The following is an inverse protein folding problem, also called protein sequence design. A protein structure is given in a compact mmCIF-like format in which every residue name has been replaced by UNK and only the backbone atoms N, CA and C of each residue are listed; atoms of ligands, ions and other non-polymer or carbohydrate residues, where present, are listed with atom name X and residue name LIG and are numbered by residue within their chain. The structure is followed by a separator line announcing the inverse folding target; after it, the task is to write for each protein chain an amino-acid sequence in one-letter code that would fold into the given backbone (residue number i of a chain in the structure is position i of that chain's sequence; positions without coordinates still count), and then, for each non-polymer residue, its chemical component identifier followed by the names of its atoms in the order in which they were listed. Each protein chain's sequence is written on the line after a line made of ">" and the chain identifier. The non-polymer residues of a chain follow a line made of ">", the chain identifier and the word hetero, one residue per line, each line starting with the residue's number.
data_IF_206641515124
#
_entry.id   IF_206641515124
#
_cell.length_a   1.000
_cell.length_b   1.000
_cell.length_c   1.000
_cell.angle_alpha   90.00
_cell.angle_beta   90.00
_cell.angle_gamma   90.00
#
_symmetry.space_group_name_H-M   'P 1'
#
loop_
_entity.id
_entity.type
_entity.pdbx_description
1 polymer ?
#
# COMPACT_ATOMS: atom_id res chain seq x y z
N UNK A 1 -7.60 17.41 -6.69
CA UNK A 1 -8.35 16.56 -6.83
C UNK A 1 -7.92 15.13 -6.96
N UNK A 2 -6.38 15.11 -7.25
CA UNK A 2 -6.28 13.48 -7.20
C UNK A 2 -6.54 13.09 -5.55
N UNK A 3 -6.00 13.82 -4.96
CA UNK A 3 -5.77 13.87 -3.14
C UNK A 3 -7.02 13.24 -2.76
N UNK A 4 -8.04 14.09 -3.12
CA UNK A 4 -9.35 13.71 -2.52
C UNK A 4 -9.84 12.49 -3.50
N UNK A 5 -9.33 12.26 -4.45
CA UNK A 5 -10.39 10.94 -5.40
C UNK A 5 -9.50 9.68 -4.65
N UNK A 6 -8.36 9.87 -4.94
CA UNK A 6 -7.33 8.24 -4.03
C UNK A 6 -6.85 8.51 -2.65
N UNK A 7 -6.86 9.25 -1.88
CA UNK A 7 -6.15 9.17 -0.97
C UNK A 7 -7.21 9.33 0.80
N UNK A 8 -8.33 9.83 -0.09
CA UNK A 8 -9.75 9.76 0.76
C UNK A 8 -10.60 8.37 1.26
N UNK A 9 -10.28 7.99 2.40
CA UNK A 9 -11.04 6.65 2.42
C UNK A 9 -12.84 6.88 2.67
N UNK A 10 -13.23 7.83 2.18
CA UNK A 10 -14.93 7.67 2.12
C UNK A 10 -15.15 7.84 0.14
N UNK A 11 -13.98 7.84 -0.22
CA UNK A 11 -14.19 8.32 -1.93
C UNK A 11 -13.46 7.15 -2.69
N UNK A 12 -12.17 6.34 -1.84
CA UNK A 12 -11.45 5.24 -2.20
C UNK A 12 -11.21 4.32 -1.65
N UNK A 13 -11.03 3.15 -1.71
CA UNK A 13 -11.40 2.05 -0.55
C UNK A 13 -10.47 0.84 -1.02
N UNK A 14 -9.31 0.53 -0.72
CA UNK A 14 -8.38 -1.01 -1.10
C UNK A 14 -9.51 -1.98 -0.47
N UNK A 15 -10.06 -1.82 0.42
CA UNK A 15 -10.51 -3.11 0.71
C UNK A 15 -9.04 -3.90 1.91
N UNK A 16 -9.37 -5.05 2.46
CA UNK A 16 -8.16 -6.33 2.86
C UNK A 16 -7.46 -6.90 1.60
N UNK A 17 -8.16 -7.28 0.61
CA UNK A 17 -8.09 -7.72 -0.79
C UNK A 17 -7.48 -6.99 -1.49
N UNK A 18 -7.70 -5.10 -1.43
CA UNK A 18 -6.63 -4.47 -2.04
C UNK A 18 -5.15 -4.76 -1.58
N UNK A 19 -5.25 -4.34 -0.24
CA UNK A 19 -4.12 -3.61 0.72
C UNK A 19 -3.30 -5.03 0.31
N UNK A 20 -3.48 -6.38 0.23
CA UNK A 20 -3.16 -7.72 0.82
C UNK A 20 -2.08 -7.67 -1.06
N UNK A 21 -3.03 -7.45 -1.98
CA UNK A 21 -2.32 -7.27 -3.28
C UNK A 21 -0.87 -6.14 -3.24
N UNK A 22 -1.63 -5.29 -2.85
CA UNK A 22 -0.31 -4.06 -3.19
C UNK A 22 1.32 -4.67 -1.77
N UNK A 23 0.56 -5.01 -0.76
CA UNK A 23 1.52 -5.39 0.21
C UNK A 23 2.22 -6.70 -0.39
N UNK A 24 1.53 -7.59 -1.18
CA UNK A 24 1.95 -8.31 -1.74
C UNK A 24 3.36 -8.22 -3.28
N UNK A 25 3.08 -7.08 -3.16
CA UNK A 25 4.07 -6.81 -5.00
C UNK A 25 4.71 -5.78 -4.06
N UNK A 26 4.64 -5.05 -3.19
CA UNK A 26 5.72 -3.92 -2.84
C UNK A 26 6.44 -4.36 -1.65
N UNK A 27 5.60 -5.02 -0.83
CA UNK A 27 6.36 -5.84 0.78
C UNK A 27 7.65 -5.88 0.47
N UNK A 28 8.71 -5.83 0.79
CA UNK A 28 10.47 -5.64 1.12
C UNK A 28 10.45 -6.87 1.21
N UNK A 29 9.80 -7.91 2.03
CA UNK A 29 10.07 -9.27 2.00
C UNK A 29 9.89 -9.86 0.34
N UNK A 30 8.82 -9.96 -0.15
CA UNK A 30 9.04 -10.32 -1.20
C UNK A 30 9.71 -9.63 -2.35
N UNK A 31 9.90 -8.37 -2.56
CA UNK A 31 10.55 -7.53 -3.27
C UNK A 31 12.29 -8.00 -3.49
N UNK A 32 12.63 -8.13 -2.29
CA UNK A 32 14.02 -8.39 -2.27
C UNK A 32 14.03 -9.73 -2.03
N UNK A 33 13.68 -10.96 -2.07
CA UNK A 33 13.71 -12.39 -2.20
C UNK A 33 14.11 -12.70 -3.94
N UNK A 34 14.97 -13.21 -3.31
CA UNK A 34 15.99 -13.78 -4.57
C UNK A 34 16.96 -13.10 -5.50
N UNK A 35 17.04 -11.56 -4.73
CA UNK A 35 17.58 -10.74 -5.57
C UNK A 35 19.35 -10.62 -4.60
N UNK A 36 20.22 -9.92 -5.02
CA UNK A 36 21.39 -9.72 -4.50
C UNK A 36 21.82 -8.51 -3.94
N UNK A 37 22.45 -8.23 -3.06
CA UNK A 37 22.35 -6.69 -2.14
C UNK A 37 23.72 -6.02 -2.88
N UNK A 38 23.60 -4.84 -3.28
CA UNK A 38 24.86 -4.16 -4.16
C UNK A 38 25.47 -2.85 -2.92
N UNK A 39 24.98 -2.81 -1.75
CA UNK A 39 25.28 -2.35 -0.41
C UNK A 39 24.68 -2.94 0.50
N UNK A 40 25.63 -2.77 1.68
CA UNK A 40 25.01 -3.94 2.75
C UNK A 40 24.26 -2.71 3.62
N UNK A 41 23.39 -3.78 4.20
CA UNK A 41 22.40 -3.40 5.10
C UNK A 41 22.73 -3.49 5.97
N UNK A 42 22.54 -2.34 6.88
CA UNK A 42 22.88 -1.77 8.49
C UNK A 42 21.64 -0.89 8.97
N UNK A 43 21.92 -0.91 10.25
CA UNK A 43 20.74 -0.20 11.19
C UNK A 43 21.53 0.88 11.06
N UNK A 44 20.36 2.10 11.30
CA UNK A 44 21.07 3.50 11.00
C UNK A 44 20.91 4.20 12.51
N UNK A 45 20.51 3.63 13.65
CA UNK A 45 21.11 3.93 14.89
C UNK A 45 22.44 3.16 15.46
N UNK A 46 22.27 1.91 15.14
CA UNK A 46 23.48 1.27 15.65
C UNK A 46 24.96 1.06 14.92
N UNK A 47 24.38 1.78 13.34
CA UNK A 47 26.15 1.70 12.39
C UNK A 47 26.25 0.09 12.41
N UNK A 48 25.37 -0.99 12.77
CA UNK A 48 25.27 -2.26 13.18
C UNK A 48 25.60 -2.80 11.32
N UNK A 49 26.00 -3.80 10.54
CA UNK A 49 25.69 -4.45 9.09
C UNK A 49 25.23 -5.68 9.62
N UNK A 50 24.09 -5.93 9.26
CA UNK A 50 22.73 -7.13 9.63
C UNK A 50 23.30 -7.85 8.35
N UNK A 51 23.46 -7.25 7.12
CA UNK A 51 23.88 -8.15 5.99
C UNK A 51 24.83 -7.44 5.33
N UNK A 52 26.22 -7.95 4.70
CA UNK A 52 27.35 -7.39 3.65
C UNK A 52 26.59 -7.28 2.11
N UNK A 53 27.12 -6.24 1.79
CA UNK A 53 27.05 -6.47 -0.03
C UNK A 53 27.48 -7.63 -0.38
N UNK A 54 26.97 -8.10 -1.32
CA UNK A 54 27.25 -9.16 -2.01
C UNK A 54 26.48 -10.46 -1.83
N UNK A 55 25.27 -10.04 -0.50
CA UNK A 55 24.83 -11.17 0.05
C UNK A 55 23.38 -11.54 -0.91
N UNK A 56 23.14 -13.09 -0.95
CA UNK A 56 22.31 -13.41 -1.44
C UNK A 56 20.55 -13.33 -0.85
N UNK A 57 19.92 -12.74 -0.86
CA UNK A 57 18.33 -12.97 0.05
C UNK A 57 17.68 -13.94 -0.58
N UNK A 58 18.45 -15.11 0.35
CA UNK A 58 17.56 -16.07 1.08
C UNK A 58 16.36 -16.06 1.83
N UNK A 59 15.65 -17.06 2.34
CA UNK A 59 14.28 -16.99 3.17
C UNK A 59 15.33 -16.27 4.64
N UNK A 60 16.46 -17.20 4.74
CA UNK A 60 17.22 -17.44 5.92
C UNK A 60 17.68 -15.76 6.38
N UNK A 61 18.26 -14.81 5.70
CA UNK A 61 18.65 -13.76 5.24
C UNK A 61 17.44 -12.75 5.32
N UNK A 62 16.42 -13.14 4.78
CA UNK A 62 15.31 -12.27 5.05
C UNK A 62 14.74 -12.24 6.50
N UNK A 63 14.54 -13.34 7.06
CA UNK A 63 14.68 -13.38 8.77
C UNK A 63 15.08 -13.00 9.78
N UNK A 64 16.42 -12.84 9.23
CA UNK A 64 17.62 -11.73 9.67
C UNK A 64 17.32 -10.58 9.99
N UNK A 65 16.72 -9.70 8.68
CA UNK A 65 15.99 -8.47 8.23
C UNK A 65 15.01 -8.44 9.54
N UNK A 66 14.28 -9.22 9.17
CA UNK A 66 12.99 -8.96 10.46
C UNK A 66 13.11 -9.19 11.34
N UNK A 67 14.08 -10.40 11.94
CA UNK A 67 14.44 -10.33 13.54
C UNK A 67 15.10 -9.15 13.82
N UNK A 68 16.28 -8.16 13.10
CA UNK A 68 16.30 -6.93 13.08
C UNK A 68 15.64 -5.95 13.45
N UNK A 69 14.40 -5.97 13.10
CA UNK A 69 13.25 -4.90 13.39
C UNK A 69 13.39 -3.64 12.10
N UNK A 70 14.37 -3.59 11.50
CA UNK A 70 15.03 -2.42 10.73
C UNK A 70 13.51 -2.02 9.35
N UNK A 71 13.05 -3.32 8.86
CA UNK A 71 11.62 -3.23 7.98
C UNK A 71 10.35 -3.16 8.91
N UNK A 72 10.11 -2.84 10.54
CA UNK A 72 8.89 -3.43 11.04
C UNK A 72 8.30 -1.85 10.92
N UNK A 73 9.50 -0.93 10.69
CA UNK A 73 8.97 0.54 11.06
C UNK A 73 8.13 0.79 9.29
N UNK A 74 6.80 1.60 9.45
CA UNK A 74 6.48 2.01 8.56
C UNK A 74 6.74 2.92 7.66
N UNK A 75 7.14 2.53 5.85
CA UNK A 75 7.76 3.74 5.66
C UNK A 75 8.44 2.80 4.36
N UNK A 76 8.66 3.75 3.48
CA UNK A 76 9.73 3.41 2.09
C UNK A 76 10.78 3.65 2.09
N UNK A 77 11.49 2.37 1.85
CA UNK A 77 12.52 2.30 2.14
C UNK A 77 13.42 1.86 1.04
N UNK A 78 14.46 2.21 0.77
CA UNK A 78 15.45 2.17 -0.48
C UNK A 78 16.54 1.45 -0.03
N UNK A 79 16.46 0.02 -1.14
CA UNK A 79 17.63 -1.02 -1.26
C UNK A 79 18.23 -1.04 -2.33
N UNK A 80 19.66 -0.89 -2.56
CA UNK A 80 20.42 -1.06 -3.58
C UNK A 80 20.92 -2.52 -3.99
N UNK A 81 20.43 -3.07 -5.17
CA UNK A 81 20.22 -4.34 -5.42
C UNK A 81 21.10 -4.88 -6.52
N UNK A 82 21.89 -5.86 -7.37
CA UNK A 82 22.63 -5.83 -8.21
C UNK A 82 21.24 -6.42 -9.65
N UNK A 83 21.60 -5.87 -10.86
CA UNK A 83 20.67 -7.03 -11.26
C UNK A 83 21.15 -8.04 -12.30
N UNK A 84 20.80 -8.30 -13.27
CA UNK A 84 21.72 -9.28 -14.42
C UNK A 84 22.61 -9.51 -14.77
N UNK A 85 23.36 -7.54 -15.00
CA UNK A 85 24.38 -7.18 -15.57
C UNK A 85 25.35 -6.57 -14.57
N UNK A 86 25.35 -7.10 -13.01
CA UNK A 86 26.04 -6.51 -11.95
C UNK A 86 26.17 -5.12 -11.81
N UNK A 87 25.01 -4.69 -12.38
CA UNK A 87 24.72 -2.91 -12.08
C UNK A 87 23.47 -2.89 -11.03
N UNK A 88 23.68 -1.54 -10.03
CA UNK A 88 23.38 -1.47 -9.09
C UNK A 88 21.93 -0.44 -9.56
N UNK A 89 20.77 -1.73 -9.13
CA UNK A 89 19.37 -0.84 -9.09
C UNK A 89 19.31 -0.37 -7.77
N UNK A 90 18.31 0.77 -7.35
CA UNK A 90 17.19 1.10 -6.76
C UNK A 90 15.96 0.41 -6.66
N UNK A 91 15.95 -0.04 -5.36
CA UNK A 91 14.19 -0.99 -5.72
C UNK A 91 14.01 -0.07 -4.20
N UNK A 92 13.10 0.18 -4.11
CA UNK A 92 11.99 0.92 -3.11
C UNK A 92 11.00 0.01 -2.23
N UNK A 93 11.19 -0.59 -1.74
CA UNK A 93 10.07 -1.63 -0.61
C UNK A 93 9.28 -0.78 0.41
N UNK A 94 8.05 -0.92 0.53
CA UNK A 94 6.96 -0.74 1.96
C UNK A 94 7.03 -1.74 2.80
N UNK A 95 6.40 -1.06 4.05
CA UNK A 95 5.83 -1.48 5.47
C UNK A 95 4.70 -1.22 5.96
N UNK A 96 3.54 -1.15 4.88
CA UNK A 96 2.40 -0.63 5.31
C UNK A 96 1.29 -1.33 5.68
N UNK A 97 0.80 -1.20 6.98
CA UNK A 97 -0.01 -2.17 7.73
C UNK A 97 -1.33 -2.58 7.00
N UNK A 98 -1.65 -3.75 6.91
CA UNK A 98 -2.81 -4.93 6.52
C UNK A 98 -4.66 -4.06 6.80
N UNK A 99 -4.28 -3.01 7.94
CA UNK A 99 -5.60 -2.32 8.45
C UNK A 99 -5.64 -1.18 7.53
N UNK A 100 -4.70 -0.73 6.95
CA UNK A 100 -4.44 0.30 5.77
C UNK A 100 -5.31 -0.05 4.94
N UNK A 101 -6.20 0.86 4.60
CA UNK A 101 -7.33 0.63 3.18
C UNK A 101 -7.16 1.70 2.34
N UNK A 102 -6.24 2.68 2.76
CA UNK A 102 -6.55 4.06 1.87
C UNK A 102 -5.29 3.84 0.79
N UNK A 103 -5.06 4.20 -0.07
CA UNK A 103 -3.55 4.47 -0.81
C UNK A 103 -2.60 5.75 -0.01
N UNK A 104 -1.37 5.19 0.36
CA UNK A 104 -0.50 6.21 0.47
C UNK A 104 0.65 6.46 -0.30
N UNK A 105 1.21 7.48 -0.15
CA UNK A 105 2.42 8.13 -1.11
C UNK A 105 3.51 6.94 -1.38
N UNK A 106 3.79 6.35 -0.46
CA UNK A 106 5.05 5.10 -0.40
C UNK A 106 4.20 4.25 -1.29
N UNK A 107 2.87 4.02 -1.50
CA UNK A 107 2.49 3.01 -2.29
C UNK A 107 2.57 3.55 -3.49
N UNK A 108 2.19 4.60 -4.03
CA UNK A 108 2.83 5.30 -5.44
C UNK A 108 4.28 5.24 -5.42
N UNK A 109 5.32 5.54 -4.74
CA UNK A 109 6.40 5.85 -5.33
C UNK A 109 6.97 4.43 -5.17
N UNK A 110 6.82 3.39 -4.65
CA UNK A 110 7.19 1.87 -4.43
C UNK A 110 6.52 1.02 -5.88
N UNK A 111 5.22 1.76 -6.01
CA UNK A 111 4.36 1.50 -7.36
C UNK A 111 5.28 1.62 -8.51
N UNK A 112 5.54 3.43 -8.58
CA UNK A 112 6.35 3.42 -9.69
C UNK A 112 7.94 2.69 -10.22
N UNK A 113 8.64 2.70 -8.97
CA UNK A 113 9.54 1.89 -8.85
C UNK A 113 9.82 0.83 -9.36
N UNK A 114 8.69 -0.22 -9.31
CA UNK A 114 8.42 -1.64 -9.65
C UNK A 114 8.06 -1.59 -10.53
N UNK A 115 7.77 -0.31 -11.73
CA UNK A 115 7.42 -0.37 -13.08
C UNK A 115 8.80 -0.31 -13.56
N UNK A 116 9.62 0.83 -13.11
CA UNK A 116 11.19 0.79 -13.47
C UNK A 116 11.54 -0.44 -13.59
N UNK A 117 12.03 -1.14 -11.92
CA UNK A 117 12.53 -2.38 -12.14
C UNK A 117 11.89 -3.59 -13.06
N UNK A 118 10.62 -3.82 -13.18
CA UNK A 118 10.33 -4.51 -14.30
C UNK A 118 10.40 -4.20 -15.90
N UNK A 119 11.29 -3.06 -16.13
CA UNK A 119 12.03 -2.71 -17.38
C UNK A 119 13.15 -3.72 -17.26
N UNK A 120 13.62 -3.45 -16.54
CA UNK A 120 15.33 -4.05 -15.98
C UNK A 120 15.24 -5.66 -15.51
N UNK A 121 13.96 -5.77 -15.57
CA UNK A 121 13.78 -7.79 -15.67
C UNK A 121 13.47 -8.14 -14.12
N UNK A 122 13.69 -6.86 -12.96
CA UNK A 122 13.21 -7.19 -12.30
C UNK A 122 11.51 -7.12 -11.58
N UNK A 123 11.31 -8.36 -11.65
CA UNK A 123 9.61 -8.72 -10.85
C UNK A 123 9.34 -9.31 -11.89
N UNK A 124 7.68 -9.53 -11.84
CA UNK A 124 6.13 -10.13 -12.42
C UNK A 124 5.56 -9.52 -12.81
N UNK A 125 5.18 -9.51 -14.26
CA UNK A 125 3.95 -8.73 -14.95
C UNK A 125 2.64 -9.06 -14.43
N UNK A 126 1.65 -8.59 -13.76
CA UNK A 126 0.29 -9.22 -13.64
C UNK A 126 -0.63 -9.52 -14.98
N UNK A 127 -1.41 -10.84 -15.38
CA UNK A 127 -2.30 -10.17 -16.04
C UNK A 127 -3.95 -10.51 -16.21
N UNK A 128 -3.79 -8.87 -16.15
CA UNK A 128 -5.47 -8.69 -15.77
C UNK A 128 -6.81 -9.30 -16.09
N UNK A 129 -6.53 -10.14 -16.99
CA UNK A 129 -7.84 -11.01 -17.61
C UNK A 129 -8.35 -12.17 -16.35
N UNK A 130 -6.58 -12.80 -15.90
CA UNK A 130 -7.01 -13.48 -14.73
C UNK A 130 -7.78 -13.59 -13.66
N UNK A 131 -8.45 -14.37 -13.41
CA UNK A 131 -9.39 -14.46 -12.37
C UNK A 131 -8.60 -14.17 -11.09
N UNK A 132 -7.65 -14.19 -10.72
CA UNK A 132 -6.92 -14.02 -9.24
C UNK A 132 -6.68 -12.67 -9.17
N UNK A 133 -6.38 -11.83 -10.18
CA UNK A 133 -6.37 -10.38 -10.37
C UNK A 133 -7.80 -9.24 -10.67
N UNK A 134 -8.54 -10.11 -11.33
CA UNK A 134 -9.98 -9.58 -11.46
C UNK A 134 -10.92 -10.14 -10.26
N UNK A 135 -11.23 -8.90 -9.30
CA UNK A 135 -12.08 -9.05 -8.03
C UNK A 135 -13.50 -8.90 -8.82
N UNK A 136 -14.08 -9.90 -8.15
CA UNK A 136 -15.52 -10.03 -8.20
C UNK A 136 -16.17 -9.65 -6.51
N UNK A 137 -17.75 -8.55 -6.97
CA UNK A 137 -18.02 -7.98 -5.52
C UNK A 137 -18.87 -8.63 -5.40
N UNK A 138 -18.79 -9.37 -3.65
CA UNK A 138 -19.92 -9.81 -3.50
C UNK A 138 -21.54 -9.09 -3.35
N UNK A 139 -22.81 -9.45 -3.21
CA UNK A 139 -23.78 -8.70 -3.28
C UNK A 139 -23.81 -7.96 -1.94
N UNK A 140 -23.08 -8.18 -0.67
CA UNK A 140 -22.93 -7.58 0.93
C UNK A 140 -22.85 -6.16 0.58
N UNK A 141 -21.57 -5.89 -0.33
CA UNK A 141 -20.64 -5.07 -0.76
C UNK A 141 -20.90 -4.27 -1.29
N UNK A 142 -21.94 -4.42 -2.37
CA UNK A 142 -22.44 -4.08 -3.52
C UNK A 142 -23.85 -3.20 -2.70
N UNK A 143 -24.48 -3.81 -1.64
CA UNK A 143 -25.51 -3.37 -0.87
C UNK A 143 -24.92 -2.17 0.01
N UNK A 144 -24.00 -2.75 0.63
CA UNK A 144 -22.82 -1.65 1.85
C UNK A 144 -22.53 -0.50 0.74
N UNK A 145 -22.35 -0.27 -0.79
CA UNK A 145 -21.77 1.14 -1.00
C UNK A 145 -23.22 1.40 -1.72
N UNK A 146 -24.64 0.95 -1.80
CA UNK A 146 -25.67 1.53 -1.78
C UNK A 146 -25.86 2.44 -1.03
N UNK A 147 -26.13 1.49 0.30
CA UNK A 147 -26.56 2.26 1.65
C UNK A 147 -25.68 3.54 2.03
N UNK A 148 -24.09 3.12 1.72
CA UNK A 148 -23.13 4.39 1.74
C UNK A 148 -23.37 5.74 0.94
N UNK A 149 -23.95 5.40 -0.54
CA UNK A 149 -24.55 6.77 -0.81
C UNK A 149 -25.87 7.19 -0.66
N UNK A 150 -26.68 6.23 -0.16
CA UNK A 150 -27.78 7.25 0.44
C UNK A 150 -27.53 7.64 1.50
N UNK A 151 -27.11 7.06 2.90
CA UNK A 151 -26.48 8.04 4.43
C UNK A 151 -25.67 9.08 3.55
N UNK A 152 -24.88 9.55 2.85
CA UNK A 152 -24.14 10.59 2.66
C UNK A 152 -25.06 11.53 2.01
N UNK A 153 -25.81 11.01 0.63
CA UNK A 153 -26.94 12.21 0.56
C UNK A 153 -28.19 13.00 2.24
N UNK A 154 -28.64 11.52 2.41
CA UNK A 154 -28.96 12.21 4.03
C UNK A 154 -28.48 13.01 4.77
N UNK A 155 -27.25 12.52 5.15
CA UNK A 155 -26.35 13.46 6.03
C UNK A 155 -26.30 15.02 5.46
N UNK A 156 -26.32 14.98 3.74
CA UNK A 156 -26.03 16.35 3.55
C UNK A 156 -27.05 17.13 3.82
N UNK A 157 -28.79 16.49 3.27
CA UNK A 157 -29.89 17.08 3.29
C UNK A 157 -30.19 17.99 5.08
N UNK A 158 -29.78 16.77 5.83
CA UNK A 158 -30.02 17.58 7.30
C UNK A 158 -28.69 18.07 7.38
N UNK A 159 -27.26 18.45 7.17
CA UNK A 159 -26.63 19.83 7.33
C UNK A 159 -27.79 20.68 6.84
N UNK A 160 -27.73 20.70 5.57
CA UNK A 160 -28.04 22.42 4.75
C UNK A 160 -29.59 22.31 5.65
N UNK A 161 -30.56 21.63 6.08
CA UNK A 161 -31.97 21.78 6.91
C UNK A 161 -31.46 22.22 8.14
N UNK A 162 -30.45 22.03 8.74
CA UNK A 162 -29.96 22.52 9.89
C UNK A 162 -29.53 23.84 10.10
N UNK A 163 -29.02 24.06 8.83
CA UNK A 163 -28.19 25.23 8.39
C UNK A 163 -29.03 26.25 8.22
N UNK A 164 -30.14 26.12 7.85
CA UNK A 164 -31.22 27.00 7.87
C UNK A 164 -32.10 27.10 8.60
N UNK A 165 -32.31 26.25 9.95
CA UNK A 165 -33.60 26.48 10.60
C UNK A 165 -32.79 27.04 11.75
N UNK A 166 -33.88 27.05 12.30
CA UNK A 166 -33.11 27.87 13.96
C UNK A 166 -33.49 26.81 14.86
N UNK A 167 -31.89 26.83 15.73
CA UNK A 167 -31.69 25.36 16.49
C UNK A 167 -32.90 25.20 17.72
N UNK A 168 -34.17 26.07 17.74
CA UNK A 168 -35.12 26.15 19.12
C UNK A 168 -36.33 25.05 18.46
N UNK A 169 -36.06 25.11 17.28
CA UNK A 169 -37.35 24.15 16.37
C UNK A 169 -36.78 23.33 16.11
N UNK A 170 -35.50 22.51 15.85
CA UNK A 170 -35.33 21.31 15.32
C UNK A 170 -35.97 19.96 15.60
N UNK A 171 -37.10 19.31 15.33
CA UNK A 171 -37.80 18.27 15.33
C UNK A 171 -37.45 16.91 14.29
N UNK A 172 -37.48 15.83 15.03
CA UNK A 172 -37.15 14.60 13.85
C UNK A 172 -38.00 14.78 12.69
N UNK A 173 -38.89 15.45 12.46
CA UNK A 173 -40.13 15.98 11.55
C UNK A 173 -39.98 16.35 10.69
N UNK A 174 -38.84 17.81 11.26
CA UNK A 174 -38.33 18.79 10.60
C UNK A 174 -37.14 18.00 9.76
N UNK A 175 -36.45 16.99 9.98
CA UNK A 175 -34.99 16.86 9.12
C UNK A 175 -35.64 16.10 7.91
#
# INVERSE_FOLDING_TARGET
>A
LIENTFFDSKRYDLANVGRYKLNKKLGWRNRLSGTVLAEAIADEETGEIILPAGTKMTDENLDKIAESGIYNERGLRAVKIQNHEEEMLLMFTTGIDEKMHTVTNEDVFASFNYLLNLMDGHGTGDDIDHLGNRRVRCVGELLQNQFRIGLSRMERVVKERMTIQDNEVITPQAL
#
